data_IF_024061144468
#
_entry.id   IF_024061144468
#
_cell.length_a   1.000
_cell.length_b   1.000
_cell.length_c   1.000
_cell.angle_alpha   90.00
_cell.angle_beta   90.00
_cell.angle_gamma   90.00
#
_symmetry.space_group_name_H-M   'P 1'
#
loop_
_entity.id
_entity.type
_entity.pdbx_description
1 polymer ?
#
# COMPACT_ATOMS: atom_id res chain seq x y z
N UNK A 1 -30.88 10.00 -5.69
CA UNK A 1 -30.59 10.29 -4.38
C UNK A 1 -28.84 10.22 -3.98
N UNK A 2 -27.99 10.97 -3.71
CA UNK A 2 -26.75 10.67 -3.18
C UNK A 2 -26.59 10.90 -1.55
N UNK A 3 -26.25 9.65 -0.73
CA UNK A 3 -26.39 9.48 0.25
C UNK A 3 -25.26 10.58 0.12
N UNK A 4 -25.80 11.60 1.64
CA UNK A 4 -24.89 12.72 2.16
C UNK A 4 -24.00 11.21 3.29
N UNK A 5 -22.67 11.30 2.47
CA UNK A 5 -21.42 10.51 3.33
C UNK A 5 -21.64 11.05 4.79
N UNK A 6 -22.48 10.93 5.17
CA UNK A 6 -22.26 11.24 7.16
C UNK A 6 -21.04 10.22 7.59
N UNK A 7 -19.93 10.99 8.01
CA UNK A 7 -18.73 10.20 8.53
C UNK A 7 -18.72 10.05 10.07
N UNK A 8 -18.56 9.00 10.43
CA UNK A 8 -18.83 8.19 11.84
C UNK A 8 -18.41 9.47 12.67
N UNK A 9 -18.87 10.00 13.69
CA UNK A 9 -18.62 10.82 14.99
C UNK A 9 -18.55 10.12 16.36
N UNK A 10 -19.23 8.91 16.52
CA UNK A 10 -19.54 8.75 17.59
C UNK A 10 -19.35 6.80 17.30
N UNK A 11 -19.02 6.27 18.03
CA UNK A 11 -18.28 4.81 18.33
C UNK A 11 -19.84 4.08 17.28
N UNK A 12 -20.49 4.27 18.26
CA UNK A 12 -21.87 3.79 17.62
C UNK A 12 -22.46 3.84 16.30
N UNK A 13 -21.99 4.96 15.86
CA UNK A 13 -22.12 5.40 14.08
C UNK A 13 -21.01 4.88 13.42
N UNK A 14 -19.74 4.64 14.19
CA UNK A 14 -18.97 3.42 13.34
C UNK A 14 -19.09 2.14 13.60
N UNK A 15 -19.75 1.71 14.16
CA UNK A 15 -19.82 0.25 14.35
C UNK A 15 -21.26 -0.15 13.40
N UNK A 16 -21.91 0.71 13.15
CA UNK A 16 -23.16 0.66 12.41
C UNK A 16 -22.64 0.66 10.99
N UNK A 17 -21.76 1.27 10.49
CA UNK A 17 -21.17 1.97 9.02
C UNK A 17 -20.50 0.76 8.74
N UNK A 18 -19.26 -0.26 10.10
CA UNK A 18 -18.79 -1.30 9.84
C UNK A 18 -19.77 -2.50 9.46
N UNK A 19 -20.61 -2.84 10.34
CA UNK A 19 -21.48 -3.88 10.07
C UNK A 19 -22.33 -4.39 8.43
N UNK A 20 -22.67 -2.36 7.72
CA UNK A 20 -23.36 -2.18 7.00
C UNK A 20 -22.44 -2.86 6.15
N UNK A 21 -20.96 -3.69 5.86
CA UNK A 21 -19.80 -3.55 4.61
C UNK A 21 -19.62 -5.41 4.99
N UNK A 22 -18.91 -5.44 3.61
CA UNK A 22 -18.45 -7.06 3.57
C UNK A 22 -17.22 -6.78 4.71
N UNK A 23 -16.96 -8.13 5.69
CA UNK A 23 -15.99 -8.25 6.53
C UNK A 23 -14.74 -8.78 5.58
N UNK A 24 -13.36 -7.98 5.92
CA UNK A 24 -12.27 -8.52 5.41
C UNK A 24 -12.17 -9.41 5.49
N UNK A 25 -12.23 -10.39 4.93
CA UNK A 25 -11.41 -12.19 4.92
C UNK A 25 -10.30 -12.32 4.48
N UNK A 26 -9.54 -12.64 5.21
CA UNK A 26 -8.00 -12.35 5.75
C UNK A 26 -7.66 -13.99 4.21
N UNK A 27 -6.54 -13.63 3.37
CA UNK A 27 -6.44 -15.13 2.15
C UNK A 27 -5.67 -15.78 3.11
N UNK A 28 -6.02 -16.34 4.48
CA UNK A 28 -5.18 -17.55 4.98
C UNK A 28 -5.37 -19.00 4.58
N UNK A 29 -4.45 -19.26 4.19
CA UNK A 29 -4.41 -21.08 3.57
C UNK A 29 -4.31 -22.11 4.61
N UNK A 30 -4.99 -23.15 4.39
CA UNK A 30 -5.12 -24.53 5.45
C UNK A 30 -3.84 -24.76 5.58
N UNK A 31 -3.00 -24.81 6.63
CA UNK A 31 -2.24 -24.74 7.29
C UNK A 31 -1.25 -23.86 7.61
N UNK A 32 -1.21 -22.12 7.48
CA UNK A 32 -0.78 -21.56 8.39
C UNK A 32 -0.72 -22.01 9.67
N UNK A 33 0.33 -21.90 10.50
CA UNK A 33 -0.02 -22.11 12.32
C UNK A 33 -0.59 -20.56 12.97
N UNK A 34 -1.86 -20.05 13.03
CA UNK A 34 -1.96 -19.23 13.63
C UNK A 34 -2.68 -19.53 15.62
N UNK A 35 -1.17 -18.97 15.68
CA UNK A 35 -1.57 -19.30 17.53
C UNK A 35 -2.47 -17.89 18.17
N UNK A 36 -3.01 -17.03 16.88
CA UNK A 36 -4.01 -16.33 17.32
C UNK A 36 -4.49 -15.69 15.83
N UNK A 37 -6.27 -15.58 15.86
CA UNK A 37 -6.63 -14.94 15.03
C UNK A 37 -6.57 -13.33 15.00
N UNK A 38 -7.50 -12.63 13.80
CA UNK A 38 -7.94 -11.44 14.26
C UNK A 38 -8.86 -11.02 15.03
N UNK A 39 -9.19 -10.34 15.71
CA UNK A 39 -10.68 -10.46 17.02
C UNK A 39 -11.40 -8.97 16.76
N UNK A 40 -12.50 -9.66 17.32
CA UNK A 40 -13.66 -8.49 17.06
C UNK A 40 -13.24 -8.22 18.70
N UNK A 41 -13.48 -6.60 18.58
CA UNK A 41 -13.10 -5.63 19.93
C UNK A 41 -14.60 -6.31 20.77
N UNK A 42 -15.19 -6.39 22.29
CA UNK A 42 -16.00 -6.07 22.44
C UNK A 42 -16.09 -4.49 23.08
N UNK A 43 -16.89 -4.16 23.84
CA UNK A 43 -17.14 -2.78 24.47
C UNK A 43 -16.33 -2.61 25.00
N UNK A 44 -15.86 -3.43 26.20
CA UNK A 44 -14.79 -3.23 27.21
C UNK A 44 -13.89 -3.16 26.72
N UNK A 45 -13.16 -3.94 25.97
CA UNK A 45 -12.03 -4.08 25.23
C UNK A 45 -11.89 -2.40 24.36
N UNK A 46 -12.81 -2.26 23.71
CA UNK A 46 -12.98 -0.66 22.93
C UNK A 46 -12.86 0.31 24.42
N UNK A 47 -13.17 0.12 25.72
CA UNK A 47 -13.44 1.27 26.27
C UNK A 47 -11.56 1.38 27.01
N UNK A 48 -11.01 -0.25 27.08
CA UNK A 48 -9.73 -0.37 27.28
C UNK A 48 -8.47 0.33 26.35
N UNK A 49 -8.80 0.25 25.36
CA UNK A 49 -8.33 0.78 24.39
C UNK A 49 -8.36 2.66 24.16
N UNK A 50 -9.49 3.20 24.51
CA UNK A 50 -9.64 4.89 24.56
C UNK A 50 -9.20 5.18 25.89
N UNK A 51 -9.09 4.16 27.33
CA UNK A 51 -8.46 4.64 28.40
C UNK A 51 -6.53 4.47 27.99
N UNK A 52 -6.32 3.79 27.29
CA UNK A 52 -5.23 3.49 26.59
C UNK A 52 -4.33 4.81 26.34
N UNK A 53 -5.24 5.36 24.99
CA UNK A 53 -4.69 6.24 24.26
C UNK A 53 -4.70 7.92 24.96
N UNK A 54 -5.82 7.68 26.22
CA UNK A 54 -5.55 9.32 27.24
C UNK A 54 -4.36 8.69 28.21
N UNK A 55 -4.18 7.50 28.45
CA UNK A 55 -3.29 7.11 29.51
C UNK A 55 -1.65 7.73 28.99
N UNK A 56 -1.18 7.32 27.60
CA UNK A 56 0.04 7.24 26.77
C UNK A 56 0.00 8.61 26.04
N UNK A 57 -1.04 9.63 26.40
CA UNK A 57 -1.31 10.54 25.20
C UNK A 57 -1.22 10.60 23.83
N UNK A 58 -1.41 9.21 23.27
CA UNK A 58 -1.73 9.17 21.48
C UNK A 58 -2.56 9.97 21.25
N UNK A 59 -1.55 10.64 20.05
CA UNK A 59 -2.37 11.44 19.03
C UNK A 59 -1.99 11.24 18.10
N UNK A 60 -2.49 12.03 16.95
CA UNK A 60 -2.14 12.54 15.90
C UNK A 60 -1.62 14.28 16.20
N UNK A 61 -0.22 14.47 15.82
CA UNK A 61 0.14 16.15 15.52
C UNK A 61 -1.29 17.66 15.33
N UNK A 62 -1.96 18.08 15.85
CA UNK A 62 -3.03 18.95 15.97
C UNK A 62 -4.29 18.05 16.64
N UNK A 63 -3.83 16.81 16.93
CA UNK A 63 -5.72 16.02 17.49
C UNK A 63 -5.05 15.59 18.89
N UNK A 64 -6.05 15.97 20.01
CA UNK A 64 -5.82 15.07 21.27
C UNK A 64 -6.11 13.49 21.52
N UNK A 65 -5.63 12.86 22.71
CA UNK A 65 -6.53 11.20 22.72
C UNK A 65 -7.64 11.21 22.64
N UNK A 66 -8.51 12.00 22.91
CA UNK A 66 -9.70 11.51 23.27
C UNK A 66 -10.54 11.52 21.59
N UNK A 67 -9.96 12.57 20.82
CA UNK A 67 -10.40 12.51 19.74
C UNK A 67 -10.72 11.21 18.74
N UNK A 68 -10.36 9.99 18.78
CA UNK A 68 -10.53 9.21 18.38
C UNK A 68 -11.43 7.76 18.57
N UNK A 69 -12.32 6.99 17.25
CA UNK A 69 -13.09 6.16 17.43
C UNK A 69 -12.30 5.01 17.31
N UNK A 70 -12.66 4.09 17.79
CA UNK A 70 -12.24 2.67 17.74
C UNK A 70 -12.26 1.72 16.43
N UNK A 71 -11.49 0.90 15.77
CA UNK A 71 -12.22 0.08 14.78
C UNK A 71 -11.92 -1.42 15.75
N UNK A 72 -13.14 -1.94 15.61
CA UNK A 72 -13.58 -3.24 16.42
C UNK A 72 -12.86 -4.46 15.80
N UNK A 73 -12.11 -3.99 15.01
CA UNK A 73 -11.14 -5.28 14.31
C UNK A 73 -9.75 -5.14 14.71
N UNK A 74 -9.56 -5.79 15.74
CA UNK A 74 -7.79 -6.06 15.84
C UNK A 74 -7.02 -6.93 14.91
N UNK A 75 -6.12 -6.55 14.46
CA UNK A 75 -5.44 -7.58 13.79
C UNK A 75 -4.51 -8.02 14.20
N UNK A 76 -3.72 -9.34 14.33
CA UNK A 76 -3.22 -10.22 15.34
C UNK A 76 -1.79 -9.62 13.80
N UNK A 77 -0.65 -8.81 14.59
CA UNK A 77 0.69 -8.18 14.27
C UNK A 77 1.66 -9.72 14.68
N UNK A 78 1.66 -10.44 15.30
CA UNK A 78 2.78 -11.74 15.45
C UNK A 78 3.47 -11.27 16.68
N UNK A 79 4.26 -11.69 16.88
CA UNK A 79 5.64 -11.80 17.58
C UNK A 79 6.55 -11.22 16.94
N UNK A 80 7.71 -10.26 17.32
CA UNK A 80 8.77 -9.66 16.63
C UNK A 80 10.05 -10.50 17.84
N UNK A 81 10.45 -11.54 18.02
CA UNK A 81 10.88 -12.78 18.56
C UNK A 81 12.49 -12.19 19.04
N UNK A 82 13.36 -10.95 18.54
CA UNK A 82 14.58 -10.59 18.66
C UNK A 82 14.34 -8.83 19.02
N UNK A 83 12.96 -8.33 18.82
CA UNK A 83 12.78 -7.17 19.26
C UNK A 83 11.88 -7.12 20.75
N UNK A 84 10.97 -7.63 20.35
CA UNK A 84 9.42 -7.48 21.38
C UNK A 84 8.92 -9.08 21.42
N UNK A 85 9.11 -9.68 22.81
CA UNK A 85 9.06 -11.03 22.56
C UNK A 85 7.05 -11.39 23.39
N UNK A 86 6.50 -10.26 23.01
CA UNK A 86 5.20 -10.34 23.34
C UNK A 86 4.14 -10.07 22.17
N UNK A 87 2.59 -10.62 22.11
CA UNK A 87 1.91 -10.95 20.95
C UNK A 87 1.24 -9.72 21.10
N UNK A 88 1.36 -9.13 19.99
CA UNK A 88 0.71 -7.57 19.30
C UNK A 88 -0.37 -7.83 18.41
N UNK A 89 -1.16 -7.12 18.97
CA UNK A 89 -2.55 -6.76 18.14
C UNK A 89 -2.63 -5.26 17.46
N UNK A 90 -2.35 -4.82 16.54
CA UNK A 90 -2.67 -3.80 16.16
C UNK A 90 -4.04 -3.04 15.75
N UNK A 91 -5.04 -2.11 16.30
CA UNK A 91 -6.10 -2.07 16.95
C UNK A 91 -6.15 -0.46 15.86
N UNK A 92 -7.12 -0.19 14.94
CA UNK A 92 -7.01 0.64 13.96
C UNK A 92 -8.15 1.96 14.60
N UNK A 93 -7.11 3.27 14.52
CA UNK A 93 -8.23 4.72 14.91
C UNK A 93 -8.23 5.26 13.93
N UNK A 94 -9.49 5.93 14.27
CA UNK A 94 -10.03 6.73 13.09
C UNK A 94 -10.29 8.36 14.02
N UNK A 95 -9.72 9.15 13.59
CA UNK A 95 -9.51 10.42 14.48
C UNK A 95 -11.06 10.95 13.98
N UNK A 96 -11.58 11.75 14.73
CA UNK A 96 -12.96 12.79 14.57
C UNK A 96 -12.66 14.14 14.78
N UNK A 97 -11.64 14.81 15.17
CA UNK A 97 -10.94 16.37 14.95
C UNK A 97 -11.10 16.90 13.65
N UNK A 98 -12.16 17.96 13.88
CA UNK A 98 -12.62 18.80 12.77
C UNK A 98 -11.41 18.71 11.55
N UNK A 99 -11.49 18.36 10.11
CA UNK A 99 -10.58 18.42 9.76
C UNK A 99 -9.76 17.62 9.04
N UNK A 100 -10.01 16.25 10.24
CA UNK A 100 -8.96 15.07 10.26
C UNK A 100 -9.42 13.95 10.00
N UNK A 101 -10.98 13.90 9.95
CA UNK A 101 -11.73 12.77 9.95
C UNK A 101 -11.66 11.33 8.82
N UNK A 102 -10.87 11.93 7.60
CA UNK A 102 -10.60 11.09 7.33
C UNK A 102 -8.54 10.32 7.61
N UNK A 103 -8.40 10.82 8.28
CA UNK A 103 -7.16 10.52 9.31
C UNK A 103 -6.93 9.27 10.10
N UNK A 104 -6.18 7.93 9.53
CA UNK A 104 -6.74 6.64 10.07
C UNK A 104 -4.87 6.56 10.87
N UNK A 105 -5.17 6.11 11.58
CA UNK A 105 -3.70 5.27 12.65
C UNK A 105 -3.91 4.15 13.20
N UNK A 106 -3.22 3.56 13.92
CA UNK A 106 -3.50 2.54 14.58
C UNK A 106 -2.30 2.64 16.30
N UNK A 107 -2.49 1.77 16.93
CA UNK A 107 -2.10 2.08 18.73
C UNK A 107 -1.72 -0.14 18.55
N UNK A 108 -0.96 -0.45 18.83
CA UNK A 108 0.07 -1.49 19.15
C UNK A 108 -0.40 -1.97 20.52
N UNK A 109 -1.46 -3.02 20.99
CA UNK A 109 -1.15 -3.90 22.63
C UNK A 109 -0.81 -5.26 22.43
N UNK A 110 -0.52 -5.51 23.68
CA UNK A 110 -0.35 -6.49 23.62
C UNK A 110 -1.64 -7.36 23.87
N UNK A 111 -1.47 -9.00 23.84
CA UNK A 111 -2.66 -9.41 24.09
C UNK A 111 -3.33 -9.56 25.59
N UNK A 112 -2.40 -9.47 26.40
CA UNK A 112 -2.46 -9.21 28.17
C UNK A 112 -3.09 -7.99 28.49
N UNK A 113 -2.74 -6.58 27.94
CA UNK A 113 -3.14 -5.49 27.78
C UNK A 113 -4.61 -5.26 27.19
N UNK A 114 -4.84 -5.71 26.04
CA UNK A 114 -5.86 -5.83 25.72
C UNK A 114 -7.27 -6.60 25.61
N UNK A 115 -6.92 -7.62 26.84
CA UNK A 115 -7.81 -8.71 27.43
C UNK A 115 -7.96 -7.62 28.86
N UNK A 116 -7.63 -7.13 28.85
CA UNK A 116 -7.47 -6.19 30.72
C UNK A 116 -6.70 -6.96 31.88
N UNK A 117 -5.90 -7.48 31.71
CA UNK A 117 -4.91 -8.22 32.45
C UNK A 117 -4.00 -6.96 33.11
N UNK A 118 -4.18 -6.88 34.51
CA UNK A 118 -3.63 -5.33 35.26
C UNK A 118 -1.98 -6.07 35.60
N UNK A 119 -1.56 -7.33 35.17
CA UNK A 119 -0.09 -7.13 34.95
C UNK A 119 0.58 -7.73 34.10
N UNK A 120 -0.04 -7.34 32.63
CA UNK A 120 0.63 -7.47 31.68
C UNK A 120 1.39 -6.92 30.96
N UNK A 121 2.47 -7.38 30.18
CA UNK A 121 4.25 -6.75 29.89
C UNK A 121 2.97 -5.87 28.58
N UNK A 122 3.88 -4.34 28.51
CA UNK A 122 3.19 -3.48 27.95
C UNK A 122 4.04 -3.26 26.51
N UNK A 123 3.58 -3.30 25.76
CA UNK A 123 4.17 -2.98 24.35
C UNK A 123 4.87 -1.82 24.42
N UNK A 124 6.16 -1.25 23.68
CA UNK A 124 6.99 -0.01 23.80
C UNK A 124 5.67 0.89 22.28
N UNK A 125 5.00 2.09 23.20
CA UNK A 125 4.16 3.23 22.11
C UNK A 125 4.85 3.19 21.16
N UNK A 126 4.08 3.00 19.55
CA UNK A 126 3.99 3.25 18.55
C UNK A 126 4.32 4.90 18.38
N UNK A 127 4.45 5.22 17.08
CA UNK A 127 4.39 6.60 16.84
C UNK A 127 3.03 6.75 16.09
N UNK A 128 2.07 7.76 16.56
CA UNK A 128 0.96 7.67 15.28
C UNK A 128 1.40 7.76 13.97
N UNK A 129 1.38 6.96 13.06
CA UNK A 129 1.78 7.17 11.71
C UNK A 129 0.23 6.75 11.03
N UNK A 130 -0.04 7.61 9.86
CA UNK A 130 -1.02 7.36 9.01
C UNK A 130 -1.25 5.94 8.70
N UNK A 131 -2.12 5.73 8.26
CA UNK A 131 -2.29 4.23 7.37
C UNK A 131 -2.07 4.21 5.88
N UNK A 132 -2.41 5.82 5.48
CA UNK A 132 -2.06 6.39 4.46
C UNK A 132 -0.55 6.79 4.05
N UNK A 133 -0.11 6.79 5.29
CA UNK A 133 1.46 6.74 4.69
C UNK A 133 2.48 5.68 4.75
N UNK A 134 1.59 4.75 5.30
CA UNK A 134 2.44 3.48 5.25
C UNK A 134 1.76 2.98 3.57
N UNK A 135 0.80 2.99 2.97
CA UNK A 135 1.24 3.07 1.41
C UNK A 135 2.15 3.01 1.05
N UNK A 136 3.14 2.80 -0.26
CA UNK A 136 4.37 2.85 -1.25
C UNK A 136 3.50 4.34 -2.28
N UNK A 137 2.04 4.08 -2.10
CA UNK A 137 1.99 5.14 -3.60
C UNK A 137 1.80 6.71 -2.53
N UNK A 138 1.08 6.44 -1.56
CA UNK A 138 1.16 7.93 -0.60
C UNK A 138 1.84 9.14 -0.86
N UNK A 139 3.52 8.78 -1.13
CA UNK A 139 4.20 9.95 -1.25
C UNK A 139 3.92 10.55 -3.00
N UNK A 140 3.26 10.04 -4.09
CA UNK A 140 2.96 10.28 -5.14
C UNK A 140 1.41 11.09 -5.00
N UNK A 141 0.26 11.33 -4.13
CA UNK A 141 -0.76 11.75 -3.31
C UNK A 141 -0.41 12.89 -3.19
N UNK A 142 -1.60 13.93 -3.93
CA UNK A 142 -1.45 15.35 -3.75
C UNK A 142 -2.05 15.48 -2.71
N UNK A 143 -3.06 14.58 -1.83
CA UNK A 143 -3.24 14.80 -0.59
C UNK A 143 -3.03 13.71 0.34
N UNK A 144 -2.55 13.99 1.57
CA UNK A 144 -2.15 12.87 2.55
C UNK A 144 -3.19 12.09 2.99
N UNK A 145 -4.55 12.46 2.80
CA UNK A 145 -5.65 11.85 3.70
C UNK A 145 -6.74 12.18 3.26
N UNK A 146 -6.76 12.07 1.63
CA UNK A 146 -8.16 12.55 1.03
C UNK A 146 -8.77 11.09 0.44
N UNK A 147 -9.79 10.77 0.16
CA UNK A 147 -9.85 9.95 -1.11
C UNK A 147 -8.85 10.29 -2.47
N UNK A 148 -7.48 9.69 -2.34
CA UNK A 148 -6.92 9.57 -3.98
C UNK A 148 -7.81 9.44 -4.99
N UNK A 149 -7.67 10.15 -6.31
CA UNK A 149 -8.03 9.34 -7.18
C UNK A 149 -7.21 8.22 -7.51
N UNK A 150 -8.25 7.51 -7.06
CA UNK A 150 -8.46 5.60 -6.62
C UNK A 150 -8.49 4.65 -8.13
N UNK A 151 -7.61 4.06 -8.19
CA UNK A 151 -8.45 3.05 -9.54
C UNK A 151 -8.74 4.02 -10.99
N UNK A 152 -10.06 3.61 -10.86
CA UNK A 152 -10.47 4.16 -12.27
C UNK A 152 -10.82 6.09 -12.31
N UNK A 153 -11.10 6.35 -10.88
CA UNK A 153 -11.17 7.89 -10.60
C UNK A 153 -9.85 8.45 -10.74
N UNK A 154 -8.58 7.91 -10.75
CA UNK A 154 -7.20 8.60 -11.05
C UNK A 154 -7.41 8.58 -12.58
N UNK A 155 -8.33 7.81 -13.53
CA UNK A 155 -8.86 7.69 -14.86
C UNK A 155 -9.89 9.06 -15.41
N UNK A 156 -10.73 9.00 -14.35
CA UNK A 156 -11.84 9.81 -14.97
C UNK A 156 -12.25 11.33 -15.18
N UNK A 157 -11.11 12.54 -14.47
CA UNK A 157 -11.04 13.53 -14.58
C UNK A 157 -9.62 13.85 -15.47
N UNK A 158 -10.01 13.45 -16.70
CA UNK A 158 -9.22 14.03 -17.39
C UNK A 158 -9.93 15.42 -18.48
N UNK A 159 -9.43 16.69 -18.67
CA UNK A 159 -9.74 17.28 -19.88
C UNK A 159 -9.81 16.50 -21.08
N UNK A 160 -10.95 16.91 -21.90
CA UNK A 160 -11.45 16.79 -23.05
C UNK A 160 -10.11 16.07 -23.85
N UNK A 161 -9.16 16.77 -23.97
CA UNK A 161 -7.70 16.43 -24.64
C UNK A 161 -6.65 15.43 -24.33
N UNK A 162 -6.61 15.45 -22.65
CA UNK A 162 -5.67 14.24 -22.31
C UNK A 162 -6.06 12.38 -21.79
N UNK A 163 -5.39 11.43 -21.66
CA UNK A 163 -5.60 10.30 -21.33
C UNK A 163 -4.89 10.39 -19.91
N UNK A 164 -6.75 9.94 -19.84
CA UNK A 164 -5.93 9.83 -17.99
C UNK A 164 -5.19 9.01 -17.29
N UNK A 165 -4.79 9.76 -16.13
CA UNK A 165 -3.76 9.34 -15.02
C UNK A 165 -2.70 8.63 -15.75
N UNK A 166 -1.55 9.49 -16.89
CA UNK A 166 -0.77 9.70 -17.77
C UNK A 166 0.52 10.23 -17.19
N UNK A 167 -0.23 11.24 -16.47
CA UNK A 167 0.47 11.94 -15.73
C UNK A 167 0.87 11.75 -14.28
N UNK A 168 0.25 10.45 -13.43
CA UNK A 168 0.41 9.89 -12.84
C UNK A 168 1.57 8.89 -12.51
N UNK A 169 1.13 8.01 -13.89
CA UNK A 169 2.56 7.00 -14.34
C UNK A 169 3.47 7.42 -14.39
N UNK A 170 3.66 8.77 -14.93
CA UNK A 170 5.26 9.31 -15.33
C UNK A 170 5.90 9.47 -13.78
N UNK A 171 5.28 10.70 -12.65
CA UNK A 171 5.55 10.42 -11.74
C UNK A 171 5.83 9.33 -10.62
N UNK A 172 5.10 8.24 -11.03
CA UNK A 172 5.16 6.84 -10.83
C UNK A 172 6.84 6.25 -10.88
N UNK A 173 7.22 6.09 -12.77
CA UNK A 173 8.00 6.50 -12.89
C UNK A 173 9.54 6.96 -12.41
N UNK A 174 9.32 8.31 -12.50
CA UNK A 174 10.59 9.26 -11.87
C UNK A 174 11.01 8.96 -10.89
N UNK A 175 9.80 8.74 -9.38
CA UNK A 175 10.34 8.49 -8.03
C UNK A 175 10.83 7.02 -8.13
N UNK A 176 10.28 5.99 -8.87
CA UNK A 176 10.72 4.49 -8.71
C UNK A 176 12.39 4.85 -9.25
N UNK A 177 12.97 5.59 -10.79
CA UNK A 177 14.41 6.02 -11.14
C UNK A 177 15.04 6.52 -9.75
N UNK A 178 14.23 7.52 -9.04
CA UNK A 178 15.03 8.51 -8.04
C UNK A 178 15.73 7.22 -6.96
N UNK A 179 14.76 6.47 -6.60
CA UNK A 179 14.83 5.57 -5.59
C UNK A 179 16.14 4.58 -5.91
N UNK A 180 15.99 4.50 -6.95
CA UNK A 180 17.39 2.95 -7.71
C UNK A 180 18.44 4.59 -7.62
N UNK A 181 18.04 5.39 -8.17
CA UNK A 181 19.80 6.70 -7.94
C UNK A 181 20.53 6.68 -6.93
N UNK A 182 19.46 6.60 -5.97
CA UNK A 182 19.29 7.07 -4.41
C UNK A 182 20.08 5.63 -3.46
N UNK A 183 19.45 5.14 -3.93
CA UNK A 183 19.79 3.54 -3.47
C UNK A 183 21.43 3.40 -3.79
N UNK A 184 21.91 3.19 -4.82
CA UNK A 184 23.11 2.95 -5.87
C UNK A 184 24.05 4.07 -4.52
N UNK A 185 23.64 5.59 -4.73
CA UNK A 185 24.65 6.59 -4.22
C UNK A 185 24.94 6.10 -2.70
N UNK A 186 24.22 5.95 -1.69
CA UNK A 186 24.13 5.96 -0.17
C UNK A 186 24.70 4.49 0.12
N UNK A 187 24.07 3.29 -0.38
CA UNK A 187 24.11 1.84 -0.33
C UNK A 187 23.12 1.33 0.54
N UNK A 188 22.16 2.49 0.83
CA UNK A 188 20.39 3.20 1.97
C UNK A 188 19.43 2.91 0.76
N UNK A 189 18.46 1.77 0.89
CA UNK A 189 17.24 2.14 0.64
C UNK A 189 16.63 3.22 1.28
N UNK A 190 15.90 3.35 1.03
CA UNK A 190 14.92 4.08 2.56
C UNK A 190 14.79 3.00 3.65
N UNK A 191 15.28 2.71 4.78
CA UNK A 191 15.00 2.04 5.79
C UNK A 191 13.78 2.63 6.39
N UNK A 192 13.16 1.37 5.83
CA UNK A 192 11.63 1.36 7.03
C UNK A 192 11.18 -0.06 6.45
N UNK A 193 12.14 -0.91 7.67
CA UNK A 193 11.90 -2.33 7.52
C UNK A 193 11.10 -3.24 6.45
N UNK A 194 11.86 -3.22 5.28
CA UNK A 194 11.52 -2.90 4.36
C UNK A 194 10.69 -4.18 3.16
N UNK A 195 9.34 -4.32 2.86
CA UNK A 195 8.86 -4.70 1.83
C UNK A 195 8.62 -4.31 0.29
N UNK A 196 9.83 -3.10 0.83
CA UNK A 196 9.99 -1.74 -0.39
C UNK A 196 11.51 -1.81 -1.08
N UNK A 197 11.87 -2.75 -2.21
CA UNK A 197 13.01 -2.84 -2.77
C UNK A 197 13.00 -2.01 -4.24
N UNK A 198 14.07 -1.30 -4.46
CA UNK A 198 14.13 -0.42 -5.36
C UNK A 198 14.14 -1.24 -6.67
N UNK A 199 14.46 -2.19 -6.59
CA UNK A 199 14.27 -3.25 -7.89
C UNK A 199 13.34 -3.59 -8.04
N UNK A 200 12.17 -4.03 -7.18
CA UNK A 200 10.70 -4.30 -7.38
C UNK A 200 9.39 -3.01 -7.60
N UNK A 201 10.08 -1.93 -6.73
CA UNK A 201 9.37 -0.78 -7.42
C UNK A 201 9.77 -0.47 -8.90
N UNK A 202 10.92 -0.14 -9.47
CA UNK A 202 11.30 0.10 -10.44
C UNK A 202 11.09 -1.00 -11.59
N UNK A 203 11.17 -2.25 -11.41
CA UNK A 203 10.52 -3.51 -12.49
C UNK A 203 8.14 -3.08 -12.07
N UNK A 204 8.23 -2.81 -11.13
CA UNK A 204 6.82 -2.54 -11.09
C UNK A 204 6.18 -1.34 -11.89
N UNK A 205 6.62 -0.28 -12.04
CA UNK A 205 6.32 0.77 -12.64
C UNK A 205 6.54 0.77 -14.00
N UNK A 206 7.89 0.22 -14.60
CA UNK A 206 8.53 -0.11 -15.96
C UNK A 206 7.22 -1.15 -16.28
N UNK A 207 6.92 -2.47 -15.95
CA UNK A 207 6.11 -3.16 -16.44
C UNK A 207 4.66 -2.38 -16.36
N UNK A 208 4.11 -1.33 -15.33
CA UNK A 208 2.43 -1.59 -15.56
C UNK A 208 2.44 -0.44 -15.94
N UNK A 209 3.35 0.48 -16.45
CA UNK A 209 2.87 1.94 -16.33
C UNK A 209 3.69 2.73 -18.18
N UNK A 210 5.19 2.30 -18.12
CA UNK A 210 5.87 2.84 -19.49
C UNK A 210 5.36 1.85 -20.56
N UNK A 211 4.82 0.79 -20.61
CA UNK A 211 4.15 0.15 -21.65
C UNK A 211 3.16 0.98 -22.20
N UNK A 212 2.27 1.94 -21.51
CA UNK A 212 0.79 2.25 -21.45
C UNK A 212 1.41 4.04 -22.21
N UNK A 213 1.89 4.58 -21.68
CA UNK A 213 2.62 5.74 -22.20
C UNK A 213 3.28 5.73 -23.15
N UNK A 214 4.27 4.71 -23.20
CA UNK A 214 4.70 4.94 -25.33
C UNK A 214 3.46 3.84 -25.83
N UNK A 215 2.53 3.30 -25.83
CA UNK A 215 1.75 3.01 -26.32
C UNK A 215 1.12 4.02 -26.69
N UNK A 216 0.67 5.19 -25.88
CA UNK A 216 -0.34 6.61 -26.06
C UNK A 216 0.16 7.65 -27.10
N UNK A 217 1.84 7.36 -26.25
CA UNK A 217 2.52 8.00 -27.48
C UNK A 217 2.82 7.86 -28.82
N UNK A 218 2.75 6.12 -29.34
CA UNK A 218 2.69 6.14 -30.83
C UNK A 218 1.56 6.38 -31.51
N UNK A 219 0.25 6.42 -30.69
CA UNK A 219 -0.69 7.26 -31.18
C UNK A 219 -1.39 8.26 -30.95
N UNK A 220 -0.08 9.31 -30.80
CA UNK A 220 -0.26 10.95 -30.61
C UNK A 220 -1.52 11.49 -29.97
N UNK A 221 -2.03 10.25 -28.57
CA UNK A 221 -2.73 10.64 -27.72
C UNK A 221 -2.30 11.23 -26.23
N UNK A 222 -1.09 11.68 -26.05
CA UNK A 222 -0.34 12.24 -24.99
C UNK A 222 -0.53 13.88 -25.50
N UNK A 223 -0.82 14.71 -24.23
CA UNK A 223 -0.43 15.94 -24.02
C UNK A 223 0.71 16.14 -24.55
N UNK A 224 1.02 17.57 -25.01
CA UNK A 224 2.25 18.13 -24.96
C UNK A 224 3.06 18.17 -23.58
N UNK A 225 2.59 18.18 -22.98
CA UNK A 225 3.29 18.67 -21.60
C UNK A 225 3.82 17.35 -20.82
N UNK A 226 2.85 16.40 -21.10
CA UNK A 226 2.77 14.99 -20.98
C UNK A 226 4.27 14.25 -21.74
N UNK A 227 3.69 14.17 -22.78
CA UNK A 227 4.84 14.18 -24.06
C UNK A 227 6.55 14.58 -23.90
N UNK A 228 6.85 16.37 -23.09
CA UNK A 228 7.79 16.46 -22.95
C UNK A 228 8.33 15.98 -21.51
N UNK A 229 7.31 15.31 -20.56
CA UNK A 229 7.69 15.00 -19.01
C UNK A 229 7.94 13.16 -19.79
N UNK A 230 7.68 12.46 -20.46
CA UNK A 230 7.99 11.07 -20.81
C UNK A 230 9.45 11.37 -21.67
N UNK A 231 9.75 12.05 -22.29
CA UNK A 231 11.20 12.34 -23.01
C UNK A 231 12.13 12.97 -22.18
N UNK A 232 11.94 14.11 -21.40
CA UNK A 232 12.79 14.28 -20.20
C UNK A 232 13.21 13.00 -18.98
N UNK A 233 11.99 12.16 -19.34
CA UNK A 233 11.81 10.61 -17.63
C UNK A 233 13.24 9.33 -19.05
N UNK A 234 12.75 9.62 -20.23
CA UNK A 234 13.46 8.64 -21.07
C UNK A 234 15.02 9.21 -21.08
N UNK A 235 15.55 10.59 -21.34
CA UNK A 235 16.99 11.09 -21.33
C UNK A 235 17.28 11.04 -19.75
N UNK A 236 16.68 10.90 -18.30
CA UNK A 236 17.38 10.71 -17.13
C UNK A 236 17.27 9.54 -16.88
N UNK A 237 16.65 8.45 -17.57
CA UNK A 237 16.78 7.15 -17.59
C UNK A 237 18.15 6.47 -18.47
N UNK A 238 18.27 6.82 -19.56
CA UNK A 238 19.23 7.15 -20.30
C UNK A 238 20.57 7.33 -19.96
N UNK A 239 20.84 8.28 -18.99
CA UNK A 239 21.88 8.69 -18.00
C UNK A 239 22.15 7.68 -17.18
N UNK A 240 21.28 6.97 -16.39
CA UNK A 240 21.38 6.04 -15.63
C UNK A 240 21.49 5.03 -15.61
N UNK A 241 21.76 4.35 -17.07
CA UNK A 241 22.06 3.22 -17.89
C UNK A 241 22.85 2.61 -17.00
N UNK A 242 24.23 2.96 -16.83
CA UNK A 242 25.38 2.47 -16.48
C UNK A 242 24.94 2.04 -14.52
N UNK A 243 23.76 2.64 -14.03
CA UNK A 243 23.18 2.52 -12.80
C UNK A 243 22.27 1.19 -12.61
N UNK A 244 21.59 1.33 -13.58
CA UNK A 244 20.71 0.13 -13.79
C UNK A 244 21.28 -0.95 -14.21
N UNK A 245 22.44 -0.66 -14.98
CA UNK A 245 22.68 -2.31 -15.22
C UNK A 245 24.03 -3.28 -14.23
N UNK A 246 24.82 -1.77 -12.94
CA UNK A 246 25.70 -2.26 -11.92
C UNK A 246 24.47 -3.19 -10.97
N UNK A 247 23.35 -3.05 -10.79
CA UNK A 247 21.88 -3.59 -10.30
C UNK A 247 21.45 -3.81 -10.69
N UNK A 248 21.88 -5.04 -11.83
CA UNK A 248 20.98 -5.93 -12.54
C UNK A 248 19.40 -5.77 -12.51
N UNK A 249 19.31 -4.37 -13.03
CA UNK A 249 17.88 -3.74 -13.20
C UNK A 249 17.37 -3.88 -14.85
N UNK A 250 16.09 -3.54 -15.09
CA UNK A 250 16.10 -3.37 -16.61
C UNK A 250 15.91 -2.52 -17.34
N UNK A 251 16.75 -2.07 -18.19
CA UNK A 251 16.11 -0.84 -18.90
C UNK A 251 15.13 -0.52 -19.47
N UNK A 252 14.76 1.04 -20.20
CA UNK A 252 13.38 1.34 -20.48
C UNK A 252 13.21 0.81 -21.36
N UNK A 253 14.16 0.90 -22.35
CA UNK A 253 14.09 0.93 -23.94
C UNK A 253 13.83 -0.45 -24.73
N UNK A 254 14.26 -1.69 -23.67
CA UNK A 254 13.52 -3.11 -24.24
C UNK A 254 12.43 -2.96 -23.43
N UNK A 255 11.49 -2.47 -22.93
CA UNK A 255 10.46 -3.15 -21.95
C UNK A 255 9.64 -1.94 -22.96
N UNK A 256 10.00 -0.66 -23.54
CA UNK A 256 9.14 -0.22 -24.70
C UNK A 256 8.65 -0.86 -25.98
N UNK A 257 10.34 -1.68 -26.38
CA UNK A 257 10.23 -2.00 -27.41
C UNK A 257 9.47 -3.40 -27.53
N UNK A 258 9.15 -4.33 -26.41
CA UNK A 258 8.29 -5.46 -26.26
C UNK A 258 7.08 -4.63 -25.90
N UNK A 259 6.45 -4.39 -25.20
CA UNK A 259 5.27 -3.35 -25.25
C UNK A 259 4.24 -2.84 -26.80
N UNK A 260 5.47 -2.31 -27.44
CA UNK A 260 5.13 -1.96 -28.56
C UNK A 260 4.41 -3.00 -29.62
N UNK A 261 5.59 -3.75 -29.77
CA UNK A 261 4.79 -5.21 -30.10
C UNK A 261 4.09 -6.18 -29.57
N UNK A 262 3.65 -6.06 -28.54
CA UNK A 262 2.49 -6.67 -27.72
C UNK A 262 1.20 -5.98 -28.08
N UNK A 263 1.21 -4.34 -28.31
CA UNK A 263 -0.16 -3.60 -28.51
C UNK A 263 -0.27 -3.99 -30.43
N UNK A 264 0.38 -3.90 -31.12
CA UNK A 264 0.15 -3.95 -32.81
C UNK A 264 -0.10 -5.84 -32.67
N UNK A 265 0.69 -6.51 -31.72
CA UNK A 265 -0.32 -7.87 -32.05
C UNK A 265 -1.63 -8.06 -31.43
N UNK A 266 -2.09 -7.14 -29.85
CA UNK A 266 -3.09 -7.24 -29.98
C UNK A 266 -4.25 -6.40 -30.81
N UNK A 267 -3.52 -5.42 -31.59
CA UNK A 267 -4.78 -4.71 -32.71
C UNK A 267 -4.94 -4.98 -33.67
N UNK A 268 -3.91 -5.74 -33.68
CA UNK A 268 -4.09 -6.57 -35.42
C UNK A 268 -4.65 -8.18 -35.35
N UNK A 269 -5.24 -8.58 -33.90
CA UNK A 269 -6.15 -9.87 -33.23
C UNK A 269 -4.94 -10.86 -33.27
N UNK A 270 -4.03 -10.70 -33.49
CA UNK A 270 -2.51 -12.26 -33.40
C UNK A 270 -2.64 -12.10 -32.29
N UNK A 271 -2.79 -11.43 -31.30
CA UNK A 271 -2.08 -11.78 -29.40
C UNK A 271 -3.42 -12.88 -28.76
N UNK A 272 -2.64 -13.55 -28.59
CA UNK A 272 -3.29 -14.19 -27.55
C UNK A 272 -2.55 -14.96 -26.14
N UNK A 273 -3.81 -14.60 -25.65
CA UNK A 273 -3.49 -14.51 -23.99
C UNK A 273 -2.77 -15.62 -23.59
N UNK A 274 -1.40 -15.91 -23.17
CA UNK A 274 -0.50 -16.95 -22.22
C UNK A 274 -1.22 -16.52 -20.61
N UNK A 275 -2.48 -16.95 -20.90
CA UNK A 275 -2.93 -17.32 -19.01
C UNK A 275 -2.08 -18.59 -18.41
N UNK A 276 -0.85 -17.89 -18.74
CA UNK A 276 0.41 -18.74 -17.31
C UNK A 276 -0.59 -18.70 -16.00
N UNK A 277 -1.54 -19.66 -15.89
CA UNK A 277 -1.96 -19.81 -14.43
C UNK A 277 -0.79 -21.08 -14.48
N UNK A 278 0.57 -20.70 -13.25
CA UNK A 278 1.41 -21.65 -12.93
C UNK A 278 0.46 -22.30 -11.60
N UNK A 279 0.05 -23.76 -12.30
CA UNK A 279 -0.70 -24.68 -11.22
C UNK A 279 0.72 -24.95 -10.44
N UNK A 280 1.07 -24.50 -9.32
CA UNK A 280 1.74 -24.76 -8.07
C UNK A 280 2.04 -26.27 -8.30
N UNK A 281 2.69 -26.82 -8.99
CA UNK A 281 3.10 -28.65 -8.51
C UNK A 281 3.44 -28.46 -6.67
N UNK A 282 2.25 -29.35 -6.09
CA UNK A 282 2.61 -29.98 -4.55
C UNK A 282 4.28 -29.86 -4.63
N UNK A 283 4.64 -29.77 -3.64
CA UNK A 283 5.41 -29.73 -2.61
C UNK A 283 5.26 -30.98 -2.30
N UNK A 284 4.82 -32.16 -2.02
CA UNK A 284 4.95 -33.21 -1.69
C UNK A 284 4.87 -34.29 -2.55
N UNK A 285 6.20 -34.27 -2.93
CA UNK A 285 6.51 -35.89 -3.25
C UNK A 285 7.84 -35.41 -3.79
N UNK A 286 8.80 -35.20 -3.05
CA UNK A 286 10.27 -35.57 -3.11
C UNK A 286 10.81 -36.17 -1.97
N UNK A 287 11.43 -37.55 -1.83
CA UNK A 287 12.14 -38.21 -0.67
C UNK A 287 11.60 -39.29 -0.06
N UNK A 288 10.71 -40.19 -0.28
CA UNK A 288 10.72 -41.49 0.48
C UNK A 288 10.91 -42.83 -0.50
N UNK A 289 11.68 -42.53 -0.98
CA UNK A 289 11.87 -44.09 -2.04
C UNK A 289 12.35 -44.90 -0.59
N UNK A 290 11.59 -46.19 -0.60
CA UNK A 290 11.79 -47.27 0.33
C UNK A 290 12.89 -48.32 -0.51
N UNK A 291 14.10 -48.08 0.48
CA UNK A 291 15.25 -49.06 0.10
C UNK A 291 16.18 -49.40 1.31
#
# INVERSE_FOLDING_TARGET
MTLKKTRPRTQAELDAYIAARPRPVRNTFEGMYPLHEDLELSDEQVQIVLDYLQEVNFHLPGAASHEFLVIRWARYTGFQFMQEPLEAYAIGLRCTHPGMEDQHTFIRMSWGQLMGDPEAVRLPVNEPVLASDMMTLARYRDTRTGPSRTGVDAYGAASAESVPGTDFDLKLLDGALEDVLEHHRTGKGREINAWWNPALNWGVALAGRYPRLKYFESKGRLDEKTLAALHAFEARAARAESVLQELGLASPAPVAAAALKQAEQAETGKFSRRHRIRDPQPLTHQGLKDE
#
